data_IF_316580691523
#
_entry.id   IF_316580691523
#
_cell.length_a   1.000
_cell.length_b   1.000
_cell.length_c   1.000
_cell.angle_alpha   90.00
_cell.angle_beta   90.00
_cell.angle_gamma   90.00
#
_symmetry.space_group_name_H-M   'P 1'
#
loop_
_entity.id
_entity.type
_entity.pdbx_description
1 polymer ?
#
# COMPACT_ATOMS: atom_id res chain seq x y z
N UNK A 1 -3.64 6.55 -22.62
CA UNK A 1 -3.93 6.77 -21.10
C UNK A 1 -3.11 6.23 -20.11
N UNK A 2 -2.29 6.57 -19.39
CA UNK A 2 -1.86 6.62 -18.09
C UNK A 2 -2.44 5.91 -16.92
N UNK A 3 -1.66 4.91 -16.76
CA UNK A 3 -2.31 3.94 -15.14
C UNK A 3 -1.65 4.03 -14.39
N UNK A 4 -1.84 4.16 -13.13
CA UNK A 4 -0.80 4.28 -11.62
C UNK A 4 -1.12 3.21 -10.57
N UNK A 5 -0.06 2.39 -10.14
CA UNK A 5 -0.25 1.54 -9.12
C UNK A 5 0.28 2.28 -7.74
N UNK A 6 -0.29 2.29 -6.87
CA UNK A 6 0.15 3.07 -5.48
C UNK A 6 0.26 2.07 -4.81
N UNK A 7 1.30 1.97 -3.70
CA UNK A 7 1.85 0.83 -2.56
C UNK A 7 1.16 1.99 -1.67
N UNK A 8 -0.43 1.38 -1.09
CA UNK A 8 -0.85 2.34 -0.53
C UNK A 8 -0.66 1.94 1.54
N UNK A 9 0.19 2.33 2.16
CA UNK A 9 0.66 1.75 3.18
C UNK A 9 -0.27 2.27 4.68
N UNK A 10 -1.22 3.50 4.03
CA UNK A 10 -1.88 4.13 5.63
C UNK A 10 -1.02 5.42 5.99
N UNK A 11 0.53 5.38 6.04
CA UNK A 11 1.62 6.35 5.76
C UNK A 11 1.14 7.57 5.07
N UNK A 12 1.43 9.17 5.70
CA UNK A 12 1.05 10.37 4.64
C UNK A 12 1.67 10.27 3.52
N UNK A 13 2.67 10.23 3.21
CA UNK A 13 3.67 10.10 2.06
C UNK A 13 2.92 9.16 0.87
N UNK A 14 2.54 7.57 1.36
CA UNK A 14 1.81 7.30 0.24
C UNK A 14 0.21 8.03 0.02
N UNK A 15 -0.67 8.54 1.01
CA UNK A 15 -1.60 8.92 1.25
C UNK A 15 -2.06 10.17 -0.09
N UNK A 16 -1.27 11.01 0.34
CA UNK A 16 -1.03 12.05 -0.31
C UNK A 16 -0.74 11.55 -1.97
N UNK A 17 0.70 10.77 -2.47
CA UNK A 17 1.04 10.12 -3.57
C UNK A 17 -0.68 9.81 -4.19
N UNK A 18 -1.28 8.52 -3.10
CA UNK A 18 -2.56 8.61 -3.93
C UNK A 18 -3.50 9.37 -4.39
N UNK A 19 -3.27 10.15 -3.46
CA UNK A 19 -4.77 11.76 -3.81
C UNK A 19 -4.08 11.75 -5.15
N UNK A 20 -3.02 12.63 -5.03
CA UNK A 20 -2.55 13.32 -6.25
C UNK A 20 -2.77 12.48 -7.64
N UNK A 21 -2.33 11.39 -7.44
CA UNK A 21 -2.41 10.43 -8.68
C UNK A 21 -4.01 10.25 -9.15
N UNK A 22 -4.90 10.07 -8.08
CA UNK A 22 -6.71 10.50 -8.18
C UNK A 22 -6.74 11.28 -9.27
N UNK A 23 -6.48 12.98 -8.96
CA UNK A 23 -6.81 13.84 -9.12
C UNK A 23 -5.98 14.16 -10.30
N UNK A 24 -4.68 13.48 -10.72
CA UNK A 24 -4.71 13.40 -12.52
C UNK A 24 -5.03 12.81 -13.39
N UNK A 25 -5.24 11.63 -12.97
CA UNK A 25 -5.31 10.32 -14.05
C UNK A 25 -6.74 10.12 -13.49
N UNK A 26 -7.45 10.69 -12.84
CA UNK A 26 -9.10 9.87 -12.61
C UNK A 26 -8.62 8.46 -11.78
N UNK A 27 -10.14 8.35 -10.44
CA UNK A 27 -9.90 7.11 -9.82
C UNK A 27 -10.11 5.57 -10.74
N UNK A 28 -10.35 5.52 -11.96
CA UNK A 28 -10.84 4.47 -12.29
C UNK A 28 -9.50 3.83 -12.88
N UNK A 29 -8.02 5.01 -13.11
CA UNK A 29 -6.86 4.63 -13.67
C UNK A 29 -5.87 4.80 -12.90
N UNK A 30 -6.24 4.58 -11.41
CA UNK A 30 -5.64 4.11 -10.33
C UNK A 30 -5.89 2.77 -9.48
N UNK A 31 -4.71 2.30 -9.07
CA UNK A 31 -5.04 0.90 -8.42
C UNK A 31 -4.08 1.13 -7.08
N UNK A 32 -4.99 1.12 -5.80
CA UNK A 32 -4.58 0.88 -4.54
C UNK A 32 -3.94 -0.64 -4.45
N UNK A 33 -2.24 -0.84 -4.09
CA UNK A 33 -1.96 -1.91 -3.61
C UNK A 33 -1.92 -1.94 -1.99
N UNK A 34 -2.30 -2.66 -1.33
CA UNK A 34 -1.87 -2.67 0.35
C UNK A 34 -1.01 -4.35 0.34
N UNK A 35 0.18 -4.33 1.01
CA UNK A 35 0.90 -5.33 1.31
C UNK A 35 1.35 -5.69 2.61
N UNK A 36 0.41 -6.04 3.18
CA UNK A 36 0.69 -6.23 4.75
C UNK A 36 1.78 -7.66 5.15
N UNK A 37 2.72 -7.15 6.25
CA UNK A 37 3.58 -8.15 6.67
C UNK A 37 3.05 -8.68 8.06
N UNK A 38 3.67 -9.41 8.79
CA UNK A 38 2.68 -10.03 9.94
C UNK A 38 2.37 -9.03 11.37
N UNK A 39 3.87 -8.37 11.43
CA UNK A 39 3.83 -7.58 12.28
C UNK A 39 3.39 -6.31 11.98
N UNK A 40 2.38 -5.67 10.51
CA UNK A 40 2.10 -4.73 10.52
C UNK A 40 1.09 -4.10 11.05
N UNK A 41 0.55 -2.52 11.09
CA UNK A 41 -0.18 -2.46 12.54
C UNK A 41 -1.35 -2.08 11.66
N UNK A 42 -2.71 -2.56 12.45
CA UNK A 42 -4.04 -2.82 12.47
C UNK A 42 -4.50 -1.72 11.51
N UNK A 43 -3.76 -0.58 12.41
CA UNK A 43 -4.31 1.32 12.45
C UNK A 43 -4.06 1.46 10.83
N UNK A 44 -2.45 1.38 10.42
CA UNK A 44 -1.86 1.46 8.89
C UNK A 44 -3.19 1.09 7.85
N UNK A 45 -3.58 -0.28 8.00
CA UNK A 45 -4.63 -1.18 6.80
C UNK A 45 -5.79 -0.12 6.82
N UNK A 46 -6.25 0.50 8.21
CA UNK A 46 -7.53 0.84 8.37
C UNK A 46 -7.19 2.08 7.59
N UNK A 47 -6.41 3.16 8.04
CA UNK A 47 -6.05 4.12 7.55
C UNK A 47 -5.90 3.75 6.00
N UNK A 48 -5.23 3.07 4.90
CA UNK A 48 -5.46 2.77 4.30
C UNK A 48 -7.23 2.55 3.18
N UNK A 49 -7.27 1.84 3.82
CA UNK A 49 -9.30 1.40 3.04
C UNK A 49 -9.40 2.47 3.37
N UNK A 50 -9.77 3.75 4.88
CA UNK A 50 -10.54 4.76 4.40
C UNK A 50 -10.41 5.54 3.33
N UNK A 51 -9.11 5.85 3.04
CA UNK A 51 -8.47 6.80 1.58
C UNK A 51 -9.23 5.78 0.57
N UNK A 52 -8.97 4.96 0.12
CA UNK A 52 -9.42 3.73 -0.41
C UNK A 52 -11.19 4.36 -0.92
N UNK A 53 -11.69 4.10 0.05
CA UNK A 53 -13.12 4.54 0.05
C UNK A 53 -13.76 6.04 -0.29
N UNK A 54 -12.83 6.96 0.37
CA UNK A 54 -12.79 8.75 0.05
C UNK A 54 -13.16 8.51 -1.71
N UNK A 55 -11.89 8.15 -2.11
CA UNK A 55 -11.25 8.16 -3.14
C UNK A 55 -12.05 7.69 -4.56
N UNK A 56 -12.98 6.50 -3.90
CA UNK A 56 -13.40 5.71 -4.74
C UNK A 56 -12.75 4.73 -6.11
N UNK A 57 -11.41 4.42 -5.48
CA UNK A 57 -10.46 3.68 -5.79
C UNK A 57 -10.69 2.41 -6.29
N UNK A 58 -9.64 1.70 -7.21
CA UNK A 58 -10.09 0.38 -6.87
C UNK A 58 -8.77 0.07 -6.14
N UNK A 59 -8.90 -1.73 -5.19
CA UNK A 59 -7.79 -1.64 -4.35
C UNK A 59 -7.81 -3.25 -4.55
N UNK A 60 -6.51 -4.06 -3.97
CA UNK A 60 -6.01 -5.26 -4.09
C UNK A 60 -5.33 -5.08 -2.55
N UNK A 61 -5.43 -6.07 -1.98
CA UNK A 61 -4.61 -6.58 -0.54
C UNK A 61 -3.89 -7.86 -1.33
N UNK A 62 -2.52 -7.83 -0.49
CA UNK A 62 -1.89 -9.13 -1.01
C UNK A 62 -1.06 -8.80 0.37
N UNK A 63 -0.98 -10.30 0.73
CA UNK A 63 -0.43 -10.61 2.31
C UNK A 63 1.15 -11.14 1.59
N UNK A 64 2.06 -10.20 2.41
CA UNK A 64 3.28 -10.72 1.66
C UNK A 64 4.30 -11.21 2.67
N UNK A 65 3.98 -11.97 4.08
CA UNK A 65 4.99 -12.71 5.24
C UNK A 65 5.55 -13.65 4.46
N UNK A 66 5.14 -15.05 3.49
CA UNK A 66 5.53 -16.02 3.03
C UNK A 66 6.64 -15.53 1.99
N UNK A 67 6.63 -14.42 1.41
CA UNK A 67 7.64 -13.69 0.53
C UNK A 67 8.38 -13.60 1.34
N UNK A 68 8.35 -12.37 2.09
CA UNK A 68 9.54 -11.96 3.24
C UNK A 68 9.90 -13.05 3.96
N UNK A 69 9.66 -13.50 4.55
CA UNK A 69 10.15 -14.61 5.81
C UNK A 69 11.76 -15.47 5.45
N UNK A 70 11.82 -15.72 3.82
CA UNK A 70 12.67 -16.56 3.45
C UNK A 70 14.07 -15.49 3.20
N UNK A 71 13.63 -14.07 2.40
CA UNK A 71 14.16 -12.88 2.63
C UNK A 71 15.53 -12.35 4.20
N UNK A 72 14.36 -12.40 4.67
CA UNK A 72 14.82 -11.98 6.18
C UNK A 72 15.97 -13.16 6.72
N UNK A 73 15.58 -14.21 6.29
CA UNK A 73 16.17 -15.69 6.87
C UNK A 73 17.84 -15.46 6.49
N UNK A 74 17.78 -14.93 5.54
CA UNK A 74 19.40 -14.72 4.60
C UNK A 74 19.85 -13.48 5.64
N UNK A 75 19.76 -13.15 6.10
CA UNK A 75 20.46 -11.65 6.88
C UNK A 75 18.93 -11.50 7.85
N UNK A 76 19.23 -12.00 8.67
CA UNK A 76 18.39 -11.34 10.15
C UNK A 76 18.47 -10.06 10.82
N UNK A 77 19.56 -9.40 10.14
CA UNK A 77 19.83 -7.29 10.71
C UNK A 77 18.70 -6.62 9.45
N UNK A 78 18.37 -7.11 8.65
CA UNK A 78 17.45 -6.76 7.43
C UNK A 78 16.27 -5.97 8.42
N UNK A 79 15.98 -6.60 9.27
CA UNK A 79 14.85 -5.56 9.77
C UNK A 79 15.38 -4.70 11.10
N UNK A 80 16.70 -4.50 10.83
CA UNK A 80 17.32 -3.42 12.00
C UNK A 80 17.79 -2.17 11.22
N UNK A 81 17.45 -2.23 9.94
CA UNK A 81 17.83 -1.06 9.53
C UNK A 81 16.68 0.21 8.86
#
# INVERSE_FOLDING_TARGET
MSRAIINLSGGLDSSLSCALAVEALGAENVLALRLPYHASSSNSLTDAQLLIDQLGIQSKTIEITDMVEPLIHLDPQMSNL
#
